data_IF_882205222278
#
_entry.id   IF_882205222278
#
_cell.length_a   1.000
_cell.length_b   1.000
_cell.length_c   1.000
_cell.angle_alpha   90.00
_cell.angle_beta   90.00
_cell.angle_gamma   90.00
#
_symmetry.space_group_name_H-M   'P 1'
#
loop_
_entity.id
_entity.type
_entity.pdbx_description
1 polymer ?
#
# COMPACT_ATOMS: atom_id res chain seq x y z
N UNK A 1 16.99 15.01 0.78
CA UNK A 1 15.71 15.17 0.28
C UNK A 1 15.27 13.56 0.09
N UNK A 2 16.11 12.08 -0.11
CA UNK A 2 15.84 11.51 -0.45
C UNK A 2 14.83 11.00 0.57
N UNK A 3 15.36 10.69 1.78
CA UNK A 3 14.85 10.46 3.44
C UNK A 3 13.68 10.76 3.89
N UNK A 4 13.53 11.69 3.07
CA UNK A 4 11.65 12.95 3.41
C UNK A 4 10.96 12.18 2.75
N UNK A 5 11.15 11.38 1.55
CA UNK A 5 10.04 10.56 0.52
C UNK A 5 9.41 8.96 1.25
N UNK A 6 10.80 8.94 2.28
CA UNK A 6 10.80 7.85 2.73
C UNK A 6 9.98 7.57 3.99
N UNK A 7 9.98 8.54 4.47
CA UNK A 7 9.13 8.51 5.82
C UNK A 7 7.70 9.29 5.53
N UNK A 8 7.40 9.88 4.50
CA UNK A 8 5.93 10.12 4.16
C UNK A 8 5.19 9.07 3.24
N UNK A 9 6.33 8.19 2.61
CA UNK A 9 5.16 7.06 1.74
C UNK A 9 4.07 6.45 2.28
N UNK A 10 3.93 5.83 3.91
CA UNK A 10 3.27 5.30 4.33
C UNK A 10 2.10 6.11 4.27
N UNK A 11 2.18 7.63 4.66
CA UNK A 11 0.61 8.68 4.56
C UNK A 11 0.34 8.84 3.58
N UNK A 12 1.20 8.78 2.50
CA UNK A 12 0.39 8.73 0.75
C UNK A 12 0.02 7.57 0.75
N UNK A 13 0.42 6.52 1.13
CA UNK A 13 -0.05 5.48 0.44
C UNK A 13 -1.36 4.65 1.40
N UNK A 14 -1.72 5.51 2.48
CA UNK A 14 -2.74 5.45 3.25
C UNK A 14 -3.59 6.75 2.95
N UNK A 15 -3.21 7.60 2.07
CA UNK A 15 -4.03 8.68 1.45
C UNK A 15 -5.07 7.95 0.41
N UNK A 16 -4.13 7.41 -0.40
CA UNK A 16 -4.42 6.80 -1.66
C UNK A 16 -5.39 5.63 -1.57
N UNK A 17 -5.14 4.75 -0.43
CA UNK A 17 -5.97 3.89 -0.07
C UNK A 17 -7.48 4.57 0.46
N UNK A 18 -7.37 5.06 1.45
CA UNK A 18 -8.92 5.99 1.83
C UNK A 18 -8.98 6.71 0.39
N UNK A 19 -8.67 7.46 -0.12
CA UNK A 19 -9.23 7.74 -1.62
C UNK A 19 -10.21 6.83 -2.57
N UNK A 20 -9.15 5.64 -2.68
CA UNK A 20 -9.23 4.44 -3.19
C UNK A 20 -10.85 4.16 -3.35
N UNK A 21 -10.93 3.94 -1.95
CA UNK A 21 -12.73 3.36 -1.05
C UNK A 21 -13.26 4.07 -0.89
N UNK A 22 -13.26 5.53 -0.89
CA UNK A 22 -14.42 6.51 -1.15
C UNK A 22 -14.62 6.81 -2.63
N UNK A 23 -13.78 6.49 -3.28
CA UNK A 23 -13.75 6.82 -4.74
C UNK A 23 -14.23 5.34 -5.33
N UNK A 24 -14.31 4.26 -4.81
CA UNK A 24 -14.88 3.30 -4.80
C UNK A 24 -16.53 3.10 -4.79
N UNK A 25 -16.86 3.30 -3.27
CA UNK A 25 -18.08 3.46 -2.89
C UNK A 25 -18.46 4.83 -3.69
N UNK A 26 -18.39 5.78 -4.73
CA UNK A 26 -18.94 7.16 -5.20
C UNK A 26 -19.31 6.45 -6.72
N UNK A 27 -18.45 5.42 -7.04
CA UNK A 27 -18.61 4.40 -8.86
C UNK A 27 -19.28 4.06 -8.75
N UNK A 28 -19.47 2.84 -7.33
CA UNK A 28 -20.33 2.10 -7.63
C UNK A 28 -22.33 2.52 -7.05
N UNK A 29 -22.22 3.61 -6.46
CA UNK A 29 -23.59 4.25 -6.74
C UNK A 29 -23.73 4.68 -7.89
N UNK A 30 -22.93 5.51 -8.29
CA UNK A 30 -23.01 6.45 -9.61
C UNK A 30 -23.56 5.17 -10.61
N UNK A 31 -22.56 3.99 -10.93
CA UNK A 31 -23.01 2.84 -11.68
C UNK A 31 -24.38 2.06 -11.27
N UNK A 32 -25.09 2.02 -10.43
CA UNK A 32 -25.89 1.51 -10.24
C UNK A 32 -27.34 2.66 -10.75
N UNK A 33 -26.97 3.92 -10.34
CA UNK A 33 -27.75 5.06 -11.37
C UNK A 33 -27.86 5.23 -12.85
N UNK A 34 -26.57 4.54 -13.19
CA UNK A 34 -25.87 4.75 -14.44
C UNK A 34 -26.87 3.77 -15.68
N UNK A 35 -26.87 2.76 -14.78
CA UNK A 35 -27.79 1.32 -15.28
C UNK A 35 -29.31 1.35 -14.71
N UNK A 36 -29.97 2.11 -14.13
CA UNK A 36 -31.18 2.46 -13.67
C UNK A 36 -31.71 3.64 -14.40
N UNK A 37 -31.28 4.33 -14.76
CA UNK A 37 -31.50 5.52 -16.09
C UNK A 37 -31.20 4.76 -17.22
N UNK A 38 -30.52 4.33 -17.88
CA UNK A 38 -30.89 3.49 -19.10
C UNK A 38 -32.34 2.65 -18.73
N UNK A 39 -32.46 1.96 -18.01
CA UNK A 39 -33.71 0.73 -18.13
C UNK A 39 -34.53 1.55 -17.70
N UNK A 40 -34.83 2.75 -16.80
CA UNK A 40 -36.42 3.22 -17.31
C UNK A 40 -36.12 4.76 -18.92
N UNK A 41 -35.25 4.61 -19.32
CA UNK A 41 -35.37 5.07 -20.63
C UNK A 41 -35.02 6.60 -20.64
N UNK A 42 -34.91 6.83 -19.20
CA UNK A 42 -34.80 8.39 -18.80
C UNK A 42 -33.11 9.10 -19.65
N UNK A 43 -33.33 9.41 -20.91
CA UNK A 43 -32.26 9.63 -21.88
C UNK A 43 -31.22 10.92 -21.16
N UNK A 44 -31.87 11.64 -20.82
CA UNK A 44 -31.31 12.90 -20.17
C UNK A 44 -30.31 13.00 -18.95
N UNK A 45 -31.06 11.95 -17.73
CA UNK A 45 -29.95 11.45 -16.73
C UNK A 45 -28.92 10.47 -17.13
N UNK A 46 -29.14 9.93 -18.25
CA UNK A 46 -28.55 8.76 -19.07
C UNK A 46 -27.30 9.68 -19.40
N UNK A 47 -27.45 10.73 -20.55
CA UNK A 47 -26.62 11.56 -21.00
C UNK A 47 -26.04 12.15 -20.54
N UNK A 48 -26.27 12.56 -18.64
CA UNK A 48 -25.61 13.39 -18.10
C UNK A 48 -24.95 12.70 -17.27
N UNK A 49 -25.08 11.78 -16.50
CA UNK A 49 -24.01 10.52 -16.03
C UNK A 49 -23.07 9.90 -16.91
N UNK A 50 -23.11 9.60 -18.08
CA UNK A 50 -22.48 9.75 -19.19
C UNK A 50 -21.47 10.57 -19.06
N UNK A 51 -21.80 11.57 -19.49
CA UNK A 51 -20.39 12.87 -19.56
C UNK A 51 -19.77 12.83 -17.97
N UNK A 52 -20.07 12.90 -17.21
CA UNK A 52 -19.60 12.52 -15.59
C UNK A 52 -18.28 11.23 -15.83
N UNK A 53 -18.63 10.33 -16.23
CA UNK A 53 -18.25 9.13 -16.37
C UNK A 53 -16.95 8.98 -17.05
N UNK A 54 -17.01 9.75 -18.16
CA UNK A 54 -16.25 10.07 -19.20
C UNK A 54 -14.70 10.94 -18.69
N UNK A 55 -15.11 11.71 -17.54
CA UNK A 55 -14.14 12.63 -16.27
C UNK A 55 -13.68 11.82 -15.54
N UNK A 56 -14.69 10.86 -14.96
CA UNK A 56 -14.55 10.76 -13.54
C UNK A 56 -13.58 8.88 -13.95
N UNK A 57 -13.61 8.49 -14.48
CA UNK A 57 -13.24 7.03 -14.89
C UNK A 57 -11.69 6.95 -14.77
N UNK A 58 -11.36 7.89 -15.77
CA UNK A 58 -10.02 8.10 -16.07
C UNK A 58 -9.29 8.43 -14.72
N UNK A 59 -9.98 9.42 -14.04
CA UNK A 59 -9.40 10.22 -12.69
C UNK A 59 -9.01 8.97 -11.46
N UNK A 60 -10.47 7.85 -11.34
CA UNK A 60 -10.41 6.97 -10.69
C UNK A 60 -9.65 6.08 -11.35
N UNK A 61 -9.44 5.78 -12.07
CA UNK A 61 -8.48 4.71 -12.72
C UNK A 61 -6.82 5.14 -12.10
N UNK A 62 -6.25 6.30 -12.51
CA UNK A 62 -5.27 6.92 -12.23
C UNK A 62 -5.02 6.57 -10.78
N UNK A 63 -6.11 7.09 -9.66
CA UNK A 63 -5.80 6.47 -8.18
C UNK A 63 -5.72 5.09 -8.02
N UNK A 64 -6.25 4.60 -8.07
CA UNK A 64 -6.35 2.82 -8.22
C UNK A 64 -4.85 2.52 -8.14
N UNK A 65 -4.72 2.59 -9.73
CA UNK A 65 -3.27 2.52 -10.35
C UNK A 65 -2.05 2.80 -9.41
N UNK A 66 -1.70 4.37 -8.89
CA UNK A 66 -1.13 5.27 -7.93
C UNK A 66 -1.27 4.19 -6.85
N UNK A 67 -2.52 3.63 -6.20
CA UNK A 67 -2.32 2.77 -4.55
C UNK A 67 -1.84 1.63 -5.22
N UNK A 68 -1.92 0.83 -6.30
CA UNK A 68 -1.61 -0.95 -6.73
C UNK A 68 0.12 -0.96 -6.59
N UNK A 69 0.53 0.33 -7.56
CA UNK A 69 1.77 0.44 -7.59
C UNK A 69 2.96 1.09 -6.98
N UNK A 70 2.37 2.00 -5.76
CA UNK A 70 3.21 2.19 -4.58
C UNK A 70 3.78 1.19 -3.82
N UNK A 71 5.05 1.24 -3.68
CA UNK A 71 5.64 -0.39 -2.85
C UNK A 71 5.84 0.54 -1.73
N UNK A 72 5.41 -0.46 -0.47
CA UNK A 72 5.24 0.00 0.77
C UNK A 72 6.71 0.56 1.44
N UNK A 73 6.57 1.09 2.19
CA UNK A 73 7.82 1.53 2.90
C UNK A 73 9.34 0.46 2.86
N UNK A 74 8.56 -0.78 3.39
CA UNK A 74 9.36 -2.05 3.27
C UNK A 74 10.04 -2.45 2.22
N UNK A 75 9.07 -2.40 1.37
CA UNK A 75 9.25 -2.73 -0.07
C UNK A 75 10.10 -2.61 -0.99
N UNK A 76 10.18 -0.78 -0.30
CA UNK A 76 11.47 -0.07 -0.93
C UNK A 76 12.30 -0.03 -0.70
N UNK A 77 12.35 -0.58 0.89
CA UNK A 77 13.78 -0.75 1.93
C UNK A 77 14.25 -1.41 0.97
N UNK A 78 13.61 -2.66 1.18
CA UNK A 78 14.12 -4.33 0.34
C UNK A 78 14.41 -3.89 -1.23
N UNK A 79 13.88 -3.13 -1.80
CA UNK A 79 14.03 -2.80 -3.44
C UNK A 79 15.43 -2.08 -3.13
N UNK A 80 15.32 -1.29 -2.04
CA UNK A 80 17.25 -0.47 -2.24
C UNK A 80 18.05 -1.07 -1.73
N UNK A 81 17.67 -2.07 -0.70
CA UNK A 81 18.82 -2.44 0.16
C UNK A 81 19.25 -4.34 -0.34
N UNK A 82 18.14 -4.77 -1.33
CA UNK A 82 18.36 -6.23 -1.82
C UNK A 82 19.71 -6.50 -2.58
N UNK A 83 20.26 -5.51 -3.48
CA UNK A 83 21.32 -4.81 -4.44
C UNK A 83 22.59 -5.26 -3.47
N UNK A 84 22.57 -4.02 -2.73
CA UNK A 84 23.48 -4.19 -1.91
C UNK A 84 23.98 -5.18 -1.23
N UNK A 85 23.27 -5.89 0.24
CA UNK A 85 23.06 -7.21 0.47
C UNK A 85 23.33 -8.63 -0.40
N UNK A 86 23.14 -8.38 -2.25
CA UNK A 86 23.58 -9.79 -2.85
C UNK A 86 24.91 -9.33 -3.45
N UNK A 87 25.70 -7.98 -3.29
CA UNK A 87 26.50 -7.94 -3.82
C UNK A 87 27.78 -7.90 -3.26
N UNK A 88 27.47 -7.60 -1.78
CA UNK A 88 28.61 -7.55 -0.38
C UNK A 88 28.69 -8.79 0.37
N UNK A 89 29.55 -9.95 -0.39
CA UNK A 89 30.00 -11.28 0.70
C UNK A 89 29.46 -11.11 2.05
N UNK A 90 30.09 -10.21 2.92
CA UNK A 90 30.07 -10.16 3.84
C UNK A 90 28.59 -9.68 5.04
N UNK A 91 28.23 -8.92 3.78
CA UNK A 91 26.71 -8.37 4.58
C UNK A 91 25.52 -10.05 3.80
N UNK A 92 26.22 -10.85 3.15
CA UNK A 92 25.25 -11.97 2.70
C UNK A 92 25.55 -13.36 3.95
N UNK A 93 26.51 -12.99 4.38
CA UNK A 93 27.17 -13.96 5.62
C UNK A 93 26.78 -13.58 7.02
N UNK A 94 26.56 -11.99 7.11
CA UNK A 94 26.14 -11.53 8.55
C UNK A 94 24.06 -11.68 8.10
N UNK A 95 23.86 -11.71 7.12
CA UNK A 95 22.04 -12.21 7.43
C UNK A 95 22.12 -13.45 7.37
N UNK A 96 22.62 -14.42 7.07
CA UNK A 96 23.02 -16.15 7.25
C UNK A 96 22.52 -16.10 8.83
N UNK A 97 23.90 -15.64 9.58
CA UNK A 97 23.88 -15.17 10.91
C UNK A 97 22.59 -14.63 12.09
N UNK A 98 22.32 -13.92 10.95
CA UNK A 98 20.84 -12.52 11.87
C UNK A 98 20.12 -13.57 12.85
N UNK A 99 19.43 -15.12 11.97
CA UNK A 99 18.14 -15.65 12.50
C UNK A 99 19.13 -16.38 13.61
N UNK A 100 20.16 -16.58 13.54
CA UNK A 100 20.99 -17.19 15.24
C UNK A 100 21.26 -16.27 16.10
N UNK A 101 21.45 -14.70 15.52
CA UNK A 101 21.25 -13.46 16.63
C UNK A 101 20.20 -13.06 17.45
N UNK A 102 19.58 -13.19 16.58
CA UNK A 102 18.06 -13.00 16.84
C UNK A 102 17.69 -14.27 17.94
N UNK A 103 18.26 -15.52 17.65
CA UNK A 103 17.98 -16.50 18.29
C UNK A 103 18.67 -16.36 19.67
N UNK A 104 19.85 -16.08 19.55
CA UNK A 104 20.78 -15.64 21.32
C UNK A 104 20.87 -14.82 21.52
N UNK A 105 19.81 -13.63 21.24
CA UNK A 105 19.33 -12.41 21.91
C UNK A 105 18.12 -12.64 22.39
N UNK A 106 16.91 -13.68 22.38
CA UNK A 106 15.81 -14.09 22.46
C UNK A 106 16.15 -15.20 23.83
N UNK A 107 16.98 -15.97 23.74
CA UNK A 107 17.73 -16.76 24.93
C UNK A 107 17.72 -15.97 25.83
N UNK A 108 18.95 -14.93 25.09
CA UNK A 108 19.42 -13.98 26.62
C UNK A 108 18.46 -13.16 27.22
N UNK A 109 17.23 -12.68 26.25
CA UNK A 109 16.74 -11.69 26.96
C UNK A 109 15.52 -12.70 27.96
N UNK A 110 15.22 -13.92 27.19
CA UNK A 110 14.43 -15.06 28.12
C UNK A 110 15.01 -15.31 29.91
N UNK A 111 16.23 -15.22 29.39
CA UNK A 111 17.26 -15.45 30.87
C UNK A 111 17.41 -14.75 31.64
N UNK A 112 17.09 -13.10 31.30
CA UNK A 112 17.50 -12.08 32.15
C UNK A 112 16.18 -11.52 32.93
N UNK A 113 14.80 -12.04 32.04
CA UNK A 113 13.31 -11.78 32.31
C UNK A 113 13.00 -13.29 33.04
N UNK A 114 13.78 -14.25 33.02
CA UNK A 114 13.16 -15.38 34.49
C UNK A 114 13.30 -14.31 35.66
N UNK A 115 12.33 -14.24 36.66
CA UNK A 115 12.19 -14.06 37.65
C UNK A 115 12.69 -14.87 38.37
N UNK A 116 13.82 -14.30 39.24
CA UNK A 116 14.71 -14.73 40.42
C UNK A 116 13.19 -15.20 41.52
N UNK A 117 13.14 -16.44 41.12
CA UNK A 117 11.99 -17.03 42.12
C UNK A 117 12.62 -16.98 43.79
N UNK A 118 12.55 -16.07 44.01
CA UNK A 118 12.56 -16.01 46.16
C UNK A 118 11.28 -16.23 46.47
#
# INVERSE_FOLDING_TARGET
MKYYLFAILDNIKTVAEVLSIAGGIITTFWLIFFIASKVDGDDDIYCFLKKIGFVWIPVYSIGLFSYVFLPNQKQMAFIIAAPYIVENQELRDATKNTAEIIKLGTEYLKDVLKPEDK
#
